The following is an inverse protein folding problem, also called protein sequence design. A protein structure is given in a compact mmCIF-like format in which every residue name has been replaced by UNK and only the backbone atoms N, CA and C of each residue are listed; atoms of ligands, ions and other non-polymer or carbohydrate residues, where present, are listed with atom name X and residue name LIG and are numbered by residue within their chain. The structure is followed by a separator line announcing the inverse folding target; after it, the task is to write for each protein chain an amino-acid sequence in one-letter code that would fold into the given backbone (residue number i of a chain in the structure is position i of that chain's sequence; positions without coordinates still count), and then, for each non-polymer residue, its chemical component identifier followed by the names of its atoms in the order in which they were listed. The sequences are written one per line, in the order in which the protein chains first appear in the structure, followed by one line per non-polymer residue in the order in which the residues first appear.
data_IF_594323357416
#
_entry.id   IF_594323357416
#
_cell.length_a   1.000
_cell.length_b   1.000
_cell.length_c   1.000
_cell.angle_alpha   90.00
_cell.angle_beta   90.00
_cell.angle_gamma   90.00
#
_symmetry.space_group_name_H-M   'P 1'
#
loop_
_entity.id
_entity.type
_entity.pdbx_description
1 polymer ?
#
# COMPACT_ATOMS: atom_id res chain seq x y z
N UNK A 1 17.77 10.05 -21.79
CA UNK A 1 16.53 9.60 -21.25
C UNK A 1 15.87 8.90 -22.85
N UNK A 2 16.03 7.83 -23.41
CA UNK A 2 15.07 7.50 -25.02
C UNK A 2 15.69 5.64 -24.44
N UNK A 3 14.82 4.82 -24.30
CA UNK A 3 13.60 4.31 -24.75
C UNK A 3 12.33 3.75 -23.96
N UNK A 4 11.37 4.91 -23.14
CA UNK A 4 10.72 3.85 -22.64
C UNK A 4 9.39 3.94 -23.37
N UNK A 5 8.31 2.74 -23.19
CA UNK A 5 7.32 2.44 -24.20
C UNK A 5 6.58 3.46 -23.92
N UNK A 6 5.91 3.16 -25.14
CA UNK A 6 4.94 4.06 -25.88
C UNK A 6 3.89 4.27 -25.07
N UNK A 7 3.53 2.86 -24.05
CA UNK A 7 2.42 2.85 -23.50
C UNK A 7 2.61 3.74 -22.09
N UNK A 8 3.73 3.75 -21.29
CA UNK A 8 4.29 5.08 -20.55
C UNK A 8 4.23 6.00 -21.00
N UNK A 9 4.87 6.79 -22.51
CA UNK A 9 4.84 7.80 -22.51
C UNK A 9 3.12 8.38 -22.67
N UNK A 10 2.10 7.61 -23.34
CA UNK A 10 0.65 7.95 -23.57
C UNK A 10 0.09 8.07 -21.69
N UNK A 11 0.82 7.08 -21.20
CA UNK A 11 0.64 7.54 -19.94
C UNK A 11 0.55 8.45 -19.28
N UNK A 12 1.36 8.61 -19.38
CA UNK A 12 2.54 10.34 -18.65
C UNK A 12 2.03 11.61 -19.51
N UNK A 13 1.46 11.54 -20.73
CA UNK A 13 0.66 12.56 -21.15
C UNK A 13 -0.65 12.80 -20.76
N UNK A 14 -1.37 11.63 -20.49
CA UNK A 14 -2.77 11.56 -20.08
C UNK A 14 -2.66 12.19 -19.03
N UNK A 15 -1.45 12.19 -18.00
CA UNK A 15 -1.33 12.65 -16.36
C UNK A 15 -1.14 13.93 -16.63
N UNK A 16 -0.84 14.40 -17.34
CA UNK A 16 -0.26 15.96 -17.79
C UNK A 16 -1.05 16.72 -17.99
N UNK A 17 -1.74 16.39 -18.90
CA UNK A 17 -3.08 16.57 -19.52
C UNK A 17 -4.40 16.96 -18.52
N UNK A 18 -4.57 16.00 -18.05
CA UNK A 18 -5.60 15.89 -16.82
C UNK A 18 -5.40 16.22 -15.32
N UNK A 19 -4.39 16.40 -15.13
CA UNK A 19 -4.16 16.33 -13.56
C UNK A 19 -2.95 17.26 -13.37
N UNK A 20 -3.26 18.40 -12.25
CA UNK A 20 -1.75 18.61 -11.07
C UNK A 20 -1.51 17.94 -10.10
N UNK A 21 -0.18 17.90 -10.46
CA UNK A 21 0.64 17.48 -8.78
C UNK A 21 0.71 18.38 -7.79
N UNK A 22 0.44 17.85 -6.48
CA UNK A 22 1.78 18.26 -5.53
C UNK A 22 2.45 17.87 -5.75
N UNK A 23 3.91 18.40 -4.87
CA UNK A 23 5.17 17.92 -4.78
C UNK A 23 5.12 16.36 -4.19
N UNK A 24 5.85 15.65 -4.61
CA UNK A 24 6.33 14.45 -4.44
C UNK A 24 6.84 14.37 -2.87
N UNK A 25 6.47 13.67 -2.05
CA UNK A 25 7.33 13.22 -0.85
C UNK A 25 7.90 12.06 -1.20
N UNK A 26 9.26 12.39 -1.08
CA UNK A 26 10.30 11.30 -1.07
C UNK A 26 10.64 10.90 0.38
N UNK A 27 10.53 9.86 1.21
CA UNK A 27 10.45 9.53 2.85
C UNK A 27 11.67 8.81 2.20
N UNK A 28 13.00 9.39 2.72
CA UNK A 28 13.83 8.52 2.86
C UNK A 28 14.01 7.51 4.39
N UNK A 29 15.28 7.21 4.79
CA UNK A 29 15.53 6.91 6.05
C UNK A 29 16.11 8.15 7.00
N UNK A 30 15.32 8.29 8.38
CA UNK A 30 16.33 9.16 9.05
C UNK A 30 15.33 10.68 8.58
N UNK A 31 14.64 11.07 7.76
CA UNK A 31 13.97 11.87 7.37
C UNK A 31 12.87 12.00 8.12
N UNK A 32 12.08 13.43 8.84
CA UNK A 32 11.25 13.12 9.63
C UNK A 32 10.26 14.63 9.26
N UNK A 33 9.16 14.48 8.73
CA UNK A 33 7.77 14.74 8.11
C UNK A 33 6.77 15.18 8.62
N UNK A 34 6.17 16.68 9.20
CA UNK A 34 5.19 16.35 10.36
C UNK A 34 3.87 17.42 9.25
N UNK A 35 3.41 16.61 9.07
CA UNK A 35 1.84 16.58 8.13
C UNK A 35 1.00 18.04 9.09
N UNK A 36 0.87 19.41 8.30
CA UNK A 36 0.09 20.26 9.09
C UNK A 36 0.05 21.08 10.17
N UNK A 37 -0.28 21.99 10.52
CA UNK A 37 0.18 22.57 11.60
C UNK A 37 0.09 22.60 13.06
N UNK A 38 1.68 22.69 14.34
CA UNK A 38 1.77 22.39 15.62
C UNK A 38 0.86 22.95 16.63
N UNK A 39 0.35 24.56 15.57
CA UNK A 39 -0.19 25.15 16.53
C UNK A 39 -1.49 25.05 17.05
N UNK A 40 -1.54 25.19 18.76
CA UNK A 40 -2.68 25.29 19.26
C UNK A 40 -3.96 26.41 19.39
N UNK A 41 -5.18 25.89 19.62
CA UNK A 41 -6.10 24.59 19.40
C UNK A 41 -5.79 24.15 18.27
N UNK A 42 -5.55 22.60 18.44
CA UNK A 42 -5.44 21.71 17.39
C UNK A 42 -6.87 21.36 16.93
N UNK A 43 -6.93 21.03 15.27
CA UNK A 43 -7.85 20.58 15.06
C UNK A 43 -7.94 19.00 14.00
N UNK A 44 -8.55 18.42 14.47
CA UNK A 44 -8.33 16.87 13.96
C UNK A 44 -9.53 16.93 12.85
N UNK A 45 -8.93 16.83 11.43
CA UNK A 45 -9.80 16.84 10.28
C UNK A 45 -10.46 15.48 10.23
N UNK A 46 -10.26 14.75 10.91
CA UNK A 46 -11.31 13.46 10.29
C UNK A 46 -12.33 13.77 11.29
N UNK A 47 -12.26 14.27 12.33
CA UNK A 47 -13.72 13.65 13.38
C UNK A 47 -13.87 15.03 13.58
N UNK A 48 -13.54 16.65 12.69
CA UNK A 48 -13.96 17.76 12.76
C UNK A 48 -13.96 18.11 14.48
N UNK A 49 -13.38 17.71 15.50
CA UNK A 49 -13.10 18.20 16.68
C UNK A 49 -11.89 18.96 16.80
N UNK A 50 -12.26 19.71 17.92
CA UNK A 50 -11.05 20.27 18.09
C UNK A 50 -10.23 20.29 19.73
N UNK A 51 -9.49 21.04 20.33
CA UNK A 51 -8.93 20.76 21.40
C UNK A 51 -9.55 22.05 22.28
N UNK A 52 -10.26 21.40 23.60
CA UNK A 52 -10.27 20.68 24.14
C UNK A 52 -10.88 19.04 24.21
N UNK A 53 -11.76 19.51 23.51
CA UNK A 53 -12.64 18.15 23.14
C UNK A 53 -12.20 16.82 22.18
N UNK A 54 -11.02 17.18 22.27
CA UNK A 54 -10.43 15.52 21.72
C UNK A 54 -8.68 15.85 22.59
N UNK A 55 -7.72 15.26 21.81
CA UNK A 55 -6.16 15.29 22.40
C UNK A 55 -5.48 14.70 21.62
N UNK A 56 -4.25 15.37 21.18
CA UNK A 56 -3.27 14.95 20.41
C UNK A 56 -1.78 14.72 20.79
N UNK A 57 -1.95 13.38 22.32
CA UNK A 57 -0.77 13.50 22.56
C UNK A 57 -0.35 12.09 21.71
N UNK A 58 -0.77 11.28 20.92
CA UNK A 58 -0.07 10.19 20.31
C UNK A 58 0.51 10.94 19.29
N UNK A 59 2.01 10.47 18.90
CA UNK A 59 2.50 10.71 17.16
C UNK A 59 1.91 9.47 16.11
N UNK A 60 0.53 10.29 15.83
CA UNK A 60 -0.20 10.10 14.63
C UNK A 60 1.13 9.85 13.81
N UNK A 61 0.56 8.44 12.67
CA UNK A 61 1.52 8.40 11.27
C UNK A 61 0.60 8.64 10.25
N UNK A 62 0.91 9.51 9.29
CA UNK A 62 0.26 10.08 8.00
C UNK A 62 0.17 8.80 6.97
N UNK A 63 1.04 7.64 7.32
CA UNK A 63 1.34 6.56 6.46
C UNK A 63 1.63 5.35 7.74
N UNK A 64 0.93 3.87 7.32
CA UNK A 64 0.87 3.67 8.51
C UNK A 64 1.85 3.16 9.04
N UNK A 65 2.98 2.56 10.02
CA UNK A 65 4.33 2.10 10.59
C UNK A 65 4.37 0.47 10.07
N UNK A 66 3.51 -0.02 9.35
CA UNK A 66 3.61 -1.48 8.78
C UNK A 66 4.25 -1.29 7.37
N UNK A 67 4.31 -0.18 6.86
CA UNK A 67 4.68 0.31 5.46
C UNK A 67 6.13 0.72 5.09
N UNK A 68 7.08 0.97 6.69
CA UNK A 68 8.09 1.58 6.31
C UNK A 68 7.92 2.67 6.89
N UNK A 69 7.16 3.16 7.29
CA UNK A 69 7.46 5.03 7.66
C UNK A 69 8.07 5.01 9.08
N UNK A 70 8.83 5.80 9.29
CA UNK A 70 9.63 5.85 10.45
C UNK A 70 9.67 7.30 10.11
N UNK A 71 9.10 8.11 9.91
CA UNK A 71 9.56 9.86 9.51
C UNK A 71 8.37 10.52 8.90
N UNK A 72 6.82 10.12 8.64
CA UNK A 72 6.10 11.18 8.36
C UNK A 72 4.79 10.75 9.29
N UNK A 73 4.56 11.87 9.62
CA UNK A 73 3.46 12.53 10.63
C UNK A 73 2.65 13.32 10.46
N UNK A 74 1.43 12.93 11.67
CA UNK A 74 0.42 13.97 11.16
C UNK A 74 -0.05 15.00 12.29
N UNK A 75 -0.29 15.99 12.65
CA UNK A 75 -1.30 17.00 13.72
C UNK A 75 -2.09 17.04 12.70
N UNK A 76 -2.47 16.42 12.44
CA UNK A 76 -4.02 16.07 11.72
C UNK A 76 -5.10 15.06 12.23
N UNK A 77 -4.47 14.40 12.89
CA UNK A 77 -5.44 13.14 13.43
C UNK A 77 -5.10 13.27 15.29
N UNK A 78 -6.23 13.03 15.95
CA UNK A 78 -6.25 12.71 17.46
C UNK A 78 -5.99 11.51 17.88
N UNK A 79 -5.84 11.52 18.98
CA UNK A 79 -5.68 9.86 19.37
C UNK A 79 -6.74 8.98 19.06
N UNK A 80 -8.25 9.93 19.36
CA UNK A 80 -9.26 8.93 19.29
C UNK A 80 -9.06 8.17 17.87
N UNK A 81 -8.64 8.97 17.29
CA UNK A 81 -8.98 9.22 15.35
C UNK A 81 -7.82 7.74 15.28
N UNK A 82 -6.94 8.44 15.77
CA UNK A 82 -5.38 7.11 15.58
C UNK A 82 -5.72 5.94 15.84
N UNK A 83 -6.56 5.71 17.24
CA UNK A 83 -6.68 4.72 17.76
C UNK A 83 -7.43 3.46 16.97
N UNK A 84 -8.91 4.38 16.27
CA UNK A 84 -9.90 3.73 15.73
C UNK A 84 -9.60 3.71 14.61
N UNK A 85 -8.53 4.03 13.46
CA UNK A 85 -8.06 3.78 12.33
C UNK A 85 -6.82 2.80 12.42
N UNK A 86 -6.14 2.58 13.70
CA UNK A 86 -4.95 1.54 13.94
C UNK A 86 -5.45 0.10 13.96
N UNK A 87 -6.78 0.67 15.09
CA UNK A 87 -7.32 -0.93 15.14
C UNK A 87 -8.45 -1.48 14.17
N UNK A 88 -8.70 -0.41 13.85
CA UNK A 88 -9.81 -0.89 12.55
C UNK A 88 -9.14 -1.23 11.16
N UNK A 89 -9.49 -0.28 9.91
CA UNK A 89 -9.12 0.00 9.20
C UNK A 89 -7.96 -0.70 8.44
N UNK A 90 -6.84 0.51 9.18
CA UNK A 90 -5.55 -0.17 9.05
C UNK A 90 -4.85 -1.37 9.17
N UNK A 91 -5.62 -2.32 10.21
CA UNK A 91 -5.30 -3.49 10.18
C UNK A 91 -5.98 -3.94 8.97
N UNK A 92 -6.97 -4.09 8.93
CA UNK A 92 -7.08 -4.42 7.56
C UNK A 92 -6.23 -4.40 6.20
N UNK A 93 -5.87 -2.85 6.20
CA UNK A 93 -5.13 -3.00 5.38
C UNK A 93 -3.25 -3.32 5.32
N UNK A 94 -3.37 -3.69 6.98
CA UNK A 94 -1.61 -4.62 7.16
C UNK A 94 -1.98 -5.51 6.78
N UNK A 95 -3.30 -6.63 6.93
CA UNK A 95 -3.43 -7.90 6.46
C UNK A 95 -3.58 -8.19 5.36
N UNK A 96 -4.05 -7.24 4.44
CA UNK A 96 -3.74 -7.30 2.86
C UNK A 96 -2.81 -7.28 2.11
N UNK A 97 -1.96 -5.91 2.98
CA UNK A 97 -0.53 -5.95 1.98
C UNK A 97 0.53 -7.19 2.44
N UNK A 98 0.39 -7.84 3.75
CA UNK A 98 1.63 -8.31 4.48
C UNK A 98 2.42 -9.24 3.38
N UNK A 99 1.20 -10.14 2.25
CA UNK A 99 2.62 -10.86 1.17
C UNK A 99 3.37 -9.73 1.21
N UNK A 100 3.43 -9.11 0.21
CA UNK A 100 3.81 -7.92 -0.51
C UNK A 100 5.06 -7.12 -0.12
N UNK A 101 4.67 -6.88 1.88
CA UNK A 101 5.04 -6.12 2.76
C UNK A 101 6.89 -7.31 3.11
N UNK A 102 6.12 -8.25 3.31
CA UNK A 102 7.37 -9.37 3.48
C UNK A 102 8.19 -9.87 2.47
N UNK A 103 7.90 -9.97 1.15
CA UNK A 103 8.70 -10.26 -0.30
C UNK A 103 9.47 -9.19 -0.52
N UNK A 104 9.13 -7.55 -0.22
CA UNK A 104 9.65 -6.26 -0.45
C UNK A 104 10.85 -6.23 1.16
N UNK A 105 10.61 -7.17 1.52
CA UNK A 105 11.43 -6.76 3.16
C UNK A 105 11.09 -5.47 3.42
N UNK A 106 9.73 -4.98 3.62
CA UNK A 106 9.35 -3.90 4.59
C UNK A 106 9.17 -3.87 5.76
N UNK A 107 10.43 -3.24 6.71
CA UNK A 107 10.37 -3.05 8.19
C UNK A 107 9.64 -2.40 8.76
N UNK A 108 8.38 -2.99 9.55
CA UNK A 108 7.37 -2.19 10.34
C UNK A 108 8.13 -1.94 11.92
N UNK A 109 7.79 -2.04 12.58
CA UNK A 109 7.77 -1.55 13.87
C UNK A 109 8.42 -2.86 14.23
N UNK A 110 8.14 -4.13 14.18
CA UNK A 110 8.20 -5.20 15.10
C UNK A 110 9.11 -6.09 13.64
N UNK A 111 10.01 -4.75 12.95
CA UNK A 111 10.90 -5.49 11.77
C UNK A 111 9.89 -6.13 10.48
N UNK A 112 10.41 -7.13 10.03
CA UNK A 112 9.75 -7.38 8.31
C UNK A 112 8.66 -8.41 8.93
N UNK A 113 7.69 -8.97 8.29
CA UNK A 113 6.21 -9.29 8.63
C UNK A 113 6.66 -11.12 8.07
N UNK A 114 6.55 -11.72 9.40
CA UNK A 114 7.13 -12.98 9.22
C UNK A 114 5.37 -13.66 8.90
N UNK A 115 5.14 -14.09 7.78
CA UNK A 115 3.71 -15.30 7.23
C UNK A 115 4.30 -16.68 7.67
N UNK A 116 2.87 -17.45 8.19
CA UNK A 116 3.34 -18.53 9.03
C UNK A 116 1.85 -19.21 8.73
N UNK A 117 2.05 -20.54 8.63
CA UNK A 117 0.37 -21.56 8.78
C UNK A 117 -0.03 -21.00 10.22
N UNK A 118 -1.65 -20.15 10.13
CA UNK A 118 -2.72 -20.19 11.17
C UNK A 118 -2.58 -20.70 12.42
N UNK A 119 -1.85 -21.92 12.25
CA UNK A 119 -2.03 -22.85 13.69
C UNK A 119 -0.60 -23.41 14.30
N UNK A 120 -0.45 -22.87 15.52
CA UNK A 120 0.85 -22.92 16.07
C UNK A 120 1.48 -24.38 16.20
N UNK A 121 1.65 -25.07 16.02
CA UNK A 121 2.53 -26.20 16.44
C UNK A 121 2.98 -26.89 15.71
N UNK A 122 2.78 -27.26 14.27
CA UNK A 122 3.31 -27.91 12.79
C UNK A 122 3.14 -27.06 12.02
N UNK A 123 4.06 -26.06 11.04
CA UNK A 123 3.25 -25.88 9.59
C UNK A 123 4.65 -24.32 9.29
N UNK A 124 4.09 -24.36 8.24
CA UNK A 124 5.25 -23.42 7.66
C UNK A 124 5.38 -22.32 7.95
N UNK A 125 6.61 -21.98 7.32
CA UNK A 125 6.98 -20.43 8.20
C UNK A 125 8.32 -19.54 6.83
N UNK A 126 7.44 -18.50 6.64
CA UNK A 126 8.62 -17.72 5.69
C UNK A 126 9.33 -16.36 6.60
N UNK A 127 10.33 -16.21 6.97
CA UNK A 127 10.70 -14.87 7.86
C UNK A 127 12.09 -14.94 7.22
N UNK A 128 12.52 -13.32 7.54
CA UNK A 128 13.60 -12.62 6.97
C UNK A 128 14.17 -12.55 8.32
N UNK A 129 16.09 -13.02 7.99
CA UNK A 129 16.60 -13.29 9.24
C UNK A 129 18.00 -12.26 9.16
N UNK A 130 17.61 -11.09 8.25
CA UNK A 130 18.53 -9.59 7.84
C UNK A 130 19.50 -10.11 6.61
N UNK A 131 20.23 -12.09 6.45
CA UNK A 131 20.80 -11.74 5.54
C UNK A 131 20.07 -12.68 3.89
N UNK A 132 18.89 -13.41 4.39
CA UNK A 132 17.93 -13.89 3.48
C UNK A 132 16.15 -14.31 4.07
N UNK A 133 15.80 -14.69 3.26
CA UNK A 133 14.30 -15.34 3.50
C UNK A 133 14.78 -17.14 4.39
N UNK A 134 14.25 -17.19 5.48
CA UNK A 134 14.23 -18.49 5.97
C UNK A 134 12.88 -19.41 5.56
N UNK A 135 12.98 -20.03 4.71
CA UNK A 135 11.47 -21.06 4.49
C UNK A 135 11.46 -22.05 5.36
N UNK A 136 10.71 -22.53 6.28
CA UNK A 136 10.62 -23.78 6.39
C UNK A 136 9.05 -24.27 6.51
N UNK A 137 9.40 -26.22 6.14
CA UNK A 137 8.23 -26.55 5.46
C UNK A 137 8.35 -27.99 6.48
N UNK A 138 7.10 -28.58 6.51
CA UNK A 138 7.08 -30.52 6.69
C UNK A 138 6.50 -31.03 5.43
N UNK A 139 6.75 -31.60 5.72
CA UNK A 139 6.78 -33.04 4.45
C UNK A 139 5.77 -33.39 3.97
N UNK A 140 4.31 -33.42 4.95
CA UNK A 140 3.31 -33.50 4.49
C UNK A 140 2.50 -32.45 4.15
N UNK A 141 3.43 -31.50 4.00
CA UNK A 141 2.43 -30.24 3.72
C UNK A 141 3.47 -28.97 3.01
N UNK A 142 3.74 -29.09 2.03
CA UNK A 142 5.09 -28.90 0.82
C UNK A 142 4.18 -26.96 0.72
N UNK A 143 4.74 -26.05 0.92
CA UNK A 143 4.40 -24.67 0.66
C UNK A 143 5.25 -23.91 -0.43
N UNK A 144 6.33 -24.68 -1.23
CA UNK A 144 6.75 -23.65 -2.10
C UNK A 144 7.48 -25.21 -3.01
N UNK A 145 8.33 -24.93 -4.09
CA UNK A 145 8.21 -25.67 -5.06
C UNK A 145 10.06 -25.22 -5.70
N UNK A 146 10.77 -26.02 -5.92
CA UNK A 146 12.39 -25.34 -6.26
C UNK A 146 12.19 -26.40 -7.94
N UNK A 147 12.61 -25.39 -8.80
CA UNK A 147 12.22 -25.37 -10.38
C UNK A 147 13.85 -25.31 -10.48
N UNK A 148 14.85 -26.27 -10.82
CA UNK A 148 16.46 -25.92 -10.88
C UNK A 148 16.51 -25.87 -12.50
N UNK A 149 15.77 -26.77 -13.11
CA UNK A 149 15.74 -26.33 -15.12
C UNK A 149 15.79 -24.98 -15.15
N UNK A 150 14.36 -24.47 -14.27
CA UNK A 150 14.13 -22.74 -14.42
C UNK A 150 14.75 -21.80 -13.92
N UNK A 151 15.42 -22.55 -12.88
CA UNK A 151 16.27 -21.75 -11.58
C UNK A 151 14.89 -20.35 -11.11
N UNK A 152 13.73 -21.20 -10.74
CA UNK A 152 12.63 -20.69 -9.66
C UNK A 152 12.71 -20.97 -8.59
N UNK A 153 11.97 -20.69 -7.59
CA UNK A 153 11.22 -21.26 -6.02
C UNK A 153 10.38 -20.32 -6.35
N UNK A 154 8.68 -21.06 -6.74
CA UNK A 154 7.09 -20.89 -6.50
C UNK A 154 7.27 -21.06 -5.07
N UNK A 155 6.29 -20.39 -4.69
CA UNK A 155 5.62 -20.55 -3.13
C UNK A 155 4.10 -19.99 -3.34
N UNK A 156 3.00 -20.42 -2.16
CA UNK A 156 1.84 -19.44 -1.76
C UNK A 156 1.62 -19.14 -0.40
N UNK A 157 1.21 -17.58 -0.86
CA UNK A 157 1.56 -17.05 0.77
C UNK A 157 0.74 -16.76 0.91
N UNK A 158 0.46 -17.26 2.32
CA UNK A 158 -1.39 -16.81 2.39
C UNK A 158 -1.61 -15.78 3.55
N UNK A 159 -2.17 -15.37 2.85
CA UNK A 159 -3.06 -13.51 3.80
C UNK A 159 -3.63 -13.60 4.49
N UNK A 160 -3.43 -13.33 5.67
CA UNK A 160 -4.26 -12.92 7.28
C UNK A 160 -5.66 -12.38 6.81
N UNK A 161 -6.71 -12.96 7.36
CA UNK A 161 -8.24 -12.24 7.31
C UNK A 161 -8.19 -10.83 7.02
N UNK A 162 -8.97 -10.18 5.91
CA UNK A 162 -9.28 -9.20 6.14
C UNK A 162 -10.21 -9.02 5.06
N UNK A 163 -10.99 -7.63 5.46
CA UNK A 163 -12.30 -7.64 5.43
C UNK A 163 -11.79 -6.21 3.67
N UNK A 164 -11.96 -6.47 2.33
CA UNK A 164 -11.82 -5.33 1.09
C UNK A 164 -11.39 -4.02 1.15
N UNK A 165 -13.14 -3.94 1.76
CA UNK A 165 -13.31 -2.15 2.10
C UNK A 165 -12.74 -1.72 3.00
N UNK A 166 -12.87 -2.59 4.20
CA UNK A 166 -11.91 -1.89 4.91
C UNK A 166 -10.48 -1.66 4.54
N UNK A 167 -9.88 -2.59 4.02
CA UNK A 167 -8.42 -2.14 3.52
C UNK A 167 -8.06 -1.37 2.34
N UNK A 168 -9.34 -0.66 1.98
CA UNK A 168 -9.60 0.53 0.88
C UNK A 168 -9.53 1.50 1.88
N UNK A 169 -10.59 1.35 2.35
CA UNK A 169 -10.59 2.99 3.56
C UNK A 169 -9.37 3.18 4.16
N UNK A 170 -8.44 2.11 4.45
CA UNK A 170 -7.14 2.01 4.93
C UNK A 170 -6.28 3.39 3.86
N UNK A 171 -6.65 3.07 2.66
CA UNK A 171 -5.17 2.90 1.81
C UNK A 171 -6.16 4.83 1.45
N UNK A 172 -7.57 5.20 1.40
CA UNK A 172 -8.00 6.70 1.42
C UNK A 172 -7.87 6.98 2.26
N UNK A 173 -7.60 7.08 3.53
CA UNK A 173 -7.32 7.62 4.83
C UNK A 173 -5.95 7.93 4.61
N UNK A 174 -4.99 7.09 3.99
CA UNK A 174 -3.60 7.76 3.85
C UNK A 174 -3.32 9.18 2.72
N UNK A 175 -4.57 8.99 1.88
CA UNK A 175 -4.86 9.65 0.53
C UNK A 175 -5.41 11.27 1.43
N UNK A 176 -6.54 11.02 2.41
CA UNK A 176 -7.15 12.70 2.65
C UNK A 176 -6.19 13.24 3.75
N UNK A 177 -4.91 12.32 4.63
CA UNK A 177 -3.77 12.71 5.31
C UNK A 177 -3.38 13.63 4.52
N UNK A 178 -3.00 12.94 3.20
CA UNK A 178 -1.73 14.28 2.24
C UNK A 178 -2.95 15.54 1.86
N UNK A 179 -4.36 15.66 1.80
CA UNK A 179 -5.04 16.56 0.94
C UNK A 179 -5.02 18.01 1.65
N UNK A 180 -4.21 18.74 1.06
CA UNK A 180 -4.25 20.34 1.64
C UNK A 180 -5.67 20.97 2.14
N UNK A 181 -5.02 21.77 3.16
CA UNK A 181 -6.66 22.52 4.22
C UNK A 181 -7.42 22.59 2.93
N UNK A 182 -7.26 24.00 2.43
CA UNK A 182 -7.79 23.90 0.93
C UNK A 182 -9.26 22.87 0.39
N UNK A 183 -8.29 22.23 0.13
CA UNK A 183 -9.46 21.14 -0.65
C UNK A 183 -9.93 19.94 0.18
N UNK A 184 -10.01 20.22 1.20
CA UNK A 184 -10.75 18.88 2.63
C UNK A 184 -12.62 19.29 2.42
N UNK A 185 -12.60 20.99 1.60
CA UNK A 185 -14.30 20.27 1.96
C UNK A 185 -14.83 19.58 1.04
N UNK A 186 -14.23 19.19 0.23
CA UNK A 186 -14.79 18.61 -1.03
C UNK A 186 -14.55 17.12 -0.56
N UNK A 187 -14.31 16.45 0.25
CA UNK A 187 -14.26 14.89 0.65
C UNK A 187 -14.82 14.69 2.09
N UNK A 188 -16.09 15.23 2.19
CA UNK A 188 -16.48 15.46 3.68
C UNK A 188 -17.30 14.30 4.01
N UNK A 189 -18.02 13.32 2.68
CA UNK A 189 -18.56 12.12 2.39
C UNK A 189 -17.29 11.41 2.63
N UNK A 190 -16.50 11.24 2.08
CA UNK A 190 -15.42 10.37 2.27
C UNK A 190 -14.60 10.28 3.80
N UNK A 191 -14.41 11.43 4.13
CA UNK A 191 -14.47 10.99 5.57
C UNK A 191 -15.23 10.55 6.56
N UNK A 192 -16.54 11.03 6.39
CA UNK A 192 -17.79 10.18 7.12
C UNK A 192 -17.44 8.88 6.67
N UNK A 193 -17.04 8.63 5.46
CA UNK A 193 -16.96 6.94 4.97
C UNK A 193 -16.04 6.01 5.44
N UNK A 194 -14.91 6.48 5.53
CA UNK A 194 -13.42 5.86 6.13
C UNK A 194 -13.95 5.82 7.69
N UNK A 195 -14.57 6.54 8.53
CA UNK A 195 -15.22 6.56 9.83
C UNK A 195 -16.17 5.41 10.30
N UNK A 196 -17.21 5.14 8.97
CA UNK A 196 -17.86 4.53 9.50
C UNK A 196 -17.60 3.22 9.82
N UNK A 197 -17.87 2.15 10.88
CA UNK A 197 -17.57 1.42 10.95
C UNK A 197 -18.39 -0.23 10.36
N UNK A 198 -19.85 0.43 9.75
CA UNK A 198 -19.99 -0.66 8.72
C UNK A 198 -19.53 -0.45 7.74
N UNK A 199 -19.32 -1.71 6.84
CA UNK A 199 -18.37 -2.10 5.81
C UNK A 199 -19.92 -2.60 4.71
N UNK A 200 -21.13 -2.75 5.15
CA UNK A 200 -22.07 -3.18 4.16
C UNK A 200 -22.42 -1.77 3.40
N UNK A 201 -21.85 -0.58 3.39
CA UNK A 201 -22.65 0.89 2.98
C UNK A 201 -21.65 0.99 1.25
N UNK A 202 -22.01 0.78 0.59
CA UNK A 202 -21.91 1.49 -1.19
C UNK A 202 -21.70 2.42 -0.65
N UNK A 203 -20.35 3.36 -1.34
CA UNK A 203 -20.02 4.26 -1.69
C UNK A 203 -19.84 5.43 -2.94
N UNK A 204 -19.32 4.41 -3.92
CA UNK A 204 -18.88 5.23 -5.40
C UNK A 204 -19.03 3.68 -6.28
N UNK A 205 -20.13 3.69 -7.45
CA UNK A 205 -19.58 2.85 -7.99
C UNK A 205 -18.93 1.95 -8.71
N UNK A 206 -17.97 2.78 -8.69
CA UNK A 206 -15.91 1.82 -9.09
C UNK A 206 -15.25 2.82 -8.57
N UNK A 207 -14.57 1.97 -7.97
CA UNK A 207 -13.60 2.14 -7.24
C UNK A 207 -11.51 1.56 -7.52
N UNK A 208 -11.36 1.74 -8.54
CA UNK A 208 -10.18 1.37 -9.04
C UNK A 208 -9.20 1.42 -8.22
N UNK A 209 -8.24 0.42 -8.01
CA UNK A 209 -6.82 0.62 -7.19
C UNK A 209 -5.89 0.08 -8.45
N UNK A 210 -5.21 1.17 -9.01
CA UNK A 210 -4.11 0.07 -9.54
C UNK A 210 -3.20 -0.24 -9.01
N UNK A 211 -2.15 -1.33 -8.92
CA UNK A 211 -1.32 -2.01 -8.19
C UNK A 211 -0.37 -2.41 -9.44
N UNK A 212 0.81 -1.82 -9.26
CA UNK A 212 1.73 -1.81 -10.67
C UNK A 212 2.85 -2.35 -9.50
N UNK A 213 2.96 -3.92 -9.95
CA UNK A 213 4.46 -4.99 -9.82
C UNK A 213 5.42 -4.30 -10.44
N UNK A 214 6.75 -3.93 -9.78
CA UNK A 214 7.84 -3.22 -10.79
C UNK A 214 9.06 -4.85 -10.26
N UNK A 215 8.86 -5.82 -10.90
CA UNK A 215 10.03 -6.91 -10.93
C UNK A 215 11.59 -6.56 -10.68
N UNK A 216 12.25 -7.45 -10.12
CA UNK A 216 13.50 -7.87 -9.91
C UNK A 216 14.17 -6.91 -8.42
N UNK A 217 15.15 -6.36 -7.93
CA UNK A 217 15.47 -5.63 -6.72
C UNK A 217 15.31 -4.51 -6.95
N UNK A 218 14.84 -4.02 -5.58
CA UNK A 218 14.12 -2.81 -5.78
C UNK A 218 14.52 -2.11 -4.44
N UNK A 219 14.86 -1.30 -3.90
CA UNK A 219 15.08 -0.04 -2.25
C UNK A 219 13.63 -0.52 -1.44
N UNK A 220 13.98 -1.29 -0.38
CA UNK A 220 13.19 -1.37 0.47
C UNK A 220 12.59 -0.33 1.54
N UNK A 221 13.35 0.79 1.48
CA UNK A 221 13.68 1.82 2.30
C UNK A 221 13.07 3.18 2.25
N UNK A 222 12.87 3.30 0.43
CA UNK A 222 12.25 4.67 0.06
C UNK A 222 10.64 4.31 0.13
N UNK A 223 9.62 5.27 -0.07
CA UNK A 223 8.86 5.36 0.07
C UNK A 223 8.69 7.11 -0.73
N UNK A 224 7.78 6.66 -1.75
CA UNK A 224 7.28 7.83 -2.59
C UNK A 224 5.47 8.10 -2.13
N UNK A 225 5.20 9.41 -2.10
CA UNK A 225 3.73 10.08 -2.01
C UNK A 225 3.76 10.49 -2.99
N UNK A 226 2.38 10.78 -3.80
CA UNK A 226 2.55 11.75 -4.97
C UNK A 226 0.63 12.02 -4.52
N UNK A 227 0.08 13.02 -4.64
CA UNK A 227 -1.30 13.64 -4.55
C UNK A 227 -1.27 14.28 -5.78
N UNK A 228 -2.85 14.17 -6.31
CA UNK A 228 -3.12 14.37 -8.09
C UNK A 228 -4.07 14.81 -7.39
N UNK A 229 -4.89 15.90 -8.16
CA UNK A 229 -5.71 16.60 -8.26
C UNK A 229 -6.27 17.29 -9.79
N UNK A 230 -7.52 16.86 -10.18
CA UNK A 230 -7.95 17.22 -11.51
C UNK A 230 -7.55 18.51 -11.93
N UNK A 231 -7.37 18.79 -13.29
CA UNK A 231 -7.23 20.11 -13.58
C UNK A 231 -8.44 20.91 -14.05
N UNK A 232 -8.97 21.93 -13.61
CA UNK A 232 -10.20 22.83 -13.65
C UNK A 232 -10.70 22.53 -15.80
N UNK A 233 -11.80 22.85 -15.77
CA UNK A 233 -12.46 22.31 -16.98
C UNK A 233 -12.31 20.76 -17.52
N UNK A 234 -11.60 20.08 -16.80
CA UNK A 234 -11.58 18.25 -16.90
C UNK A 234 -12.75 17.89 -15.98
N UNK A 235 -13.53 16.99 -16.71
CA UNK A 235 -15.14 16.61 -16.17
C UNK A 235 -14.92 15.14 -16.75
N UNK A 236 -13.85 14.20 -17.13
CA UNK A 236 -13.88 12.89 -17.91
C UNK A 236 -13.13 12.14 -16.56
N UNK A 237 -12.86 12.27 -15.71
CA UNK A 237 -11.58 11.18 -14.59
C UNK A 237 -11.84 12.15 -13.23
N UNK A 238 -11.56 11.18 -12.17
CA UNK A 238 -12.16 11.34 -11.05
C UNK A 238 -11.14 12.80 -10.26
N UNK A 239 -11.74 13.19 -9.39
CA UNK A 239 -11.12 14.82 -8.74
C UNK A 239 -10.24 14.47 -8.65
N UNK A 240 -9.39 13.63 -7.96
CA UNK A 240 -8.39 13.12 -7.18
C UNK A 240 -7.69 11.63 -7.13
N UNK A 241 -6.08 11.53 -6.96
CA UNK A 241 -5.93 10.06 -6.33
C UNK A 241 -4.96 10.39 -5.90
N UNK A 242 -4.47 9.42 -5.16
CA UNK A 242 -2.42 9.26 -5.02
C UNK A 242 -2.34 8.37 -5.59
N UNK A 243 -0.48 8.23 -5.72
CA UNK A 243 0.37 6.95 -5.68
C UNK A 243 1.44 6.88 -4.89
N UNK A 244 1.34 5.53 -4.08
CA UNK A 244 2.01 5.16 -3.39
C UNK A 244 2.82 4.19 -3.71
N UNK A 245 4.35 4.56 -3.77
CA UNK A 245 5.06 3.61 -3.60
C UNK A 245 6.38 3.12 -2.63
N UNK A 246 6.23 2.19 -2.54
CA UNK A 246 7.27 1.45 -1.37
C UNK A 246 7.32 0.50 -2.49
N UNK A 247 8.71 -0.48 -1.87
CA UNK A 247 9.47 -1.65 -2.45
C UNK A 247 9.11 -1.79 -3.85
N UNK A 248 8.53 -3.03 -4.36
CA UNK A 248 8.36 -3.15 -5.39
C UNK A 248 6.99 -3.14 -6.15
N UNK A 249 6.26 -2.08 -5.16
CA UNK A 249 4.78 -2.18 -5.25
C UNK A 249 4.62 -0.08 -5.49
N UNK A 250 3.64 -0.11 -6.42
CA UNK A 250 3.04 1.28 -6.33
C UNK A 250 1.61 1.11 -6.67
N UNK A 251 0.68 1.85 -5.69
CA UNK A 251 -0.46 1.24 -5.98
C UNK A 251 -0.95 3.12 -6.17
N UNK A 252 -1.61 2.86 -7.02
CA UNK A 252 -2.42 4.15 -7.56
C UNK A 252 -4.32 4.38 -6.92
N UNK A 253 -4.33 4.97 -5.84
CA UNK A 253 -5.52 4.92 -5.09
C UNK A 253 -6.12 6.18 -5.52
N UNK A 254 -7.74 6.01 -6.72
CA UNK A 254 -8.61 7.25 -6.35
C UNK A 254 -8.96 7.27 -4.70
N UNK A 255 -9.52 9.14 -5.29
CA UNK A 255 -10.02 9.44 -4.12
C UNK A 255 -11.16 10.22 -4.31
N UNK A 256 -12.53 9.51 -3.68
CA UNK A 256 -13.73 10.17 -4.36
C UNK A 256 -14.16 11.69 -3.58
N UNK A 257 -14.60 12.51 -4.48
CA UNK A 257 -15.18 13.55 -3.94
C UNK A 257 -16.92 13.43 -4.42
N UNK A 258 -17.50 13.10 -3.53
CA UNK A 258 -19.22 13.13 -3.86
C UNK A 258 -19.59 14.18 -4.82
N UNK A 259 -19.40 15.71 -4.34
CA UNK A 259 -19.42 16.71 -4.80
C UNK A 259 -18.68 17.19 -6.41
N UNK A 260 -17.74 16.81 -6.61
CA UNK A 260 -16.65 16.72 -7.64
C UNK A 260 -16.64 15.94 -8.93
N UNK A 261 -17.04 14.56 -8.23
CA UNK A 261 -17.19 13.62 -9.24
C UNK A 261 -18.17 13.16 -9.68
N UNK A 262 -19.39 13.98 -9.55
CA UNK A 262 -20.66 14.38 -10.30
C UNK A 262 -20.54 13.87 -11.61
N UNK A 263 -19.41 14.21 -12.23
CA UNK A 263 -19.65 14.02 -13.94
C UNK A 263 -18.96 12.79 -14.09
N UNK A 264 -18.48 11.72 -13.17
CA UNK A 264 -18.16 10.63 -13.51
C UNK A 264 -19.02 9.63 -13.26
N UNK A 265 -20.10 10.19 -12.30
CA UNK A 265 -21.08 9.30 -11.69
C UNK A 265 -21.82 8.33 -12.68
N UNK A 266 -22.00 6.95 -12.02
CA UNK A 266 -22.62 5.72 -13.14
C UNK A 266 -21.53 5.90 -14.47
N UNK A 267 -20.90 6.48 -14.74
CA UNK A 267 -19.51 6.03 -16.41
C UNK A 267 -18.73 5.06 -15.85
N UNK A 268 -18.40 4.67 -16.75
CA UNK A 268 -17.26 3.76 -16.61
C UNK A 268 -16.00 4.14 -16.75
N UNK A 269 -15.18 4.16 -15.56
CA UNK A 269 -13.59 5.02 -15.53
C UNK A 269 -12.63 3.89 -16.54
N UNK A 270 -12.20 5.13 -17.62
CA UNK A 270 -10.61 4.93 -18.31
C UNK A 270 -10.14 5.75 -17.97
N UNK A 271 -8.84 4.63 -17.04
CA UNK A 271 -7.68 5.39 -16.77
C UNK A 271 -6.23 4.44 -16.97
N UNK A 272 -5.61 5.06 -17.65
CA UNK A 272 -4.03 4.02 -17.40
C UNK A 272 -3.64 3.93 -16.36
N UNK A 273 -2.87 2.88 -16.22
CA UNK A 273 -2.04 3.22 -14.40
C UNK A 273 -1.05 4.47 -14.65
N UNK A 274 -0.87 5.00 -13.77
CA UNK A 274 -0.04 6.18 -13.43
C UNK A 274 1.57 5.16 -14.03
N UNK A 275 2.07 6.21 -14.96
CA UNK A 275 3.64 5.77 -15.34
C UNK A 275 4.63 5.54 -14.18
N UNK A 276 5.28 4.46 -13.79
CA UNK A 276 6.46 4.04 -13.67
C UNK A 276 7.70 3.74 -13.97
N UNK A 277 9.00 4.76 -13.78
CA UNK A 277 10.60 4.25 -14.62
C UNK A 277 10.43 2.95 -14.11
N UNK A 278 10.11 1.20 -13.87
CA UNK A 278 10.25 0.39 -13.91
C UNK A 278 11.54 -0.18 -12.86
N UNK A 279 11.80 -1.27 -13.42
CA UNK A 279 13.24 -1.44 -12.84
C UNK A 279 14.38 -1.23 -13.31
N UNK A 280 15.83 -0.75 -13.13
CA UNK A 280 16.72 -0.74 -13.23
C UNK A 280 17.76 -1.45 -14.38
N UNK A 281 17.36 -2.46 -14.48
CA UNK A 281 17.11 -3.87 -15.88
C UNK A 281 16.27 -4.40 -15.85
N UNK A 282 15.47 -3.97 -16.96
CA UNK A 282 14.07 -4.46 -17.65
C UNK A 282 14.20 -5.23 -18.62
N UNK A 283 15.56 -5.90 -18.77
CA UNK A 283 15.90 -6.75 -19.52
C UNK A 283 16.34 -8.17 -19.40
N UNK A 284 16.76 -8.03 -18.09
CA UNK A 284 16.33 -9.16 -17.21
C UNK A 284 15.48 -9.39 -16.30
N UNK A 285 15.12 -8.49 -16.24
CA UNK A 285 13.71 -8.75 -14.62
C UNK A 285 12.30 -8.49 -15.66
N UNK A 286 12.23 -7.98 -16.55
CA UNK A 286 10.94 -7.74 -17.55
C UNK A 286 10.27 -6.20 -17.01
N UNK A 287 9.37 -5.65 -17.65
CA UNK A 287 8.36 -4.85 -17.75
C UNK A 287 7.56 -4.86 -16.48
N UNK A 288 7.41 -3.38 -15.76
CA UNK A 288 6.26 -3.55 -14.50
C UNK A 288 4.67 -4.08 -14.86
N UNK A 289 3.98 -4.72 -13.90
CA UNK A 289 3.35 -5.49 -14.62
C UNK A 289 1.97 -4.54 -13.71
N UNK A 290 0.66 -4.94 -14.28
CA UNK A 290 -0.53 -3.36 -13.81
C UNK A 290 -1.78 -4.61 -13.29
N UNK A 291 -2.36 -4.54 -12.17
CA UNK A 291 -3.54 -5.12 -12.30
C UNK A 291 -4.32 -4.78 -11.38
N UNK A 292 -5.60 -4.34 -11.56
CA UNK A 292 -6.88 -3.64 -10.70
C UNK A 292 -7.19 -4.36 -10.03
N UNK A 293 -6.92 -3.87 -8.73
CA UNK A 293 -7.19 -4.28 -6.97
C UNK A 293 -8.83 -3.81 -6.97
N UNK A 294 -9.65 -5.00 -7.40
CA UNK A 294 -10.91 -5.04 -6.86
C UNK A 294 -11.26 -5.06 -4.67
N UNK A 295 -11.13 -3.74 -4.08
CA UNK A 295 -11.20 -3.93 -2.47
C UNK A 295 -12.67 -3.42 -2.13
N UNK A 296 -13.25 -3.77 -3.23
CA UNK A 296 -14.68 -3.30 -2.34
C UNK A 296 -15.79 -4.01 -2.13
N UNK A 297 -15.37 -5.53 -1.88
CA UNK A 297 -15.76 -6.59 -1.25
C UNK A 297 -16.01 -6.23 0.44
N UNK A 298 -17.01 -7.02 1.11
CA UNK A 298 -17.96 -6.59 2.19
C UNK A 298 -17.80 -7.45 3.20
N UNK A 299 -17.49 -9.13 2.48
CA UNK A 299 -17.33 -10.33 3.56
C UNK A 299 -15.91 -10.32 3.76
N UNK A 300 -15.60 -10.98 5.15
CA UNK A 300 -14.24 -11.24 5.83
C UNK A 300 -13.45 -12.20 4.39
N UNK A 301 -12.44 -11.95 3.81
CA UNK A 301 -12.01 -13.12 3.37
C UNK A 301 -10.94 -13.89 3.79
N UNK A 302 -10.47 -15.29 3.92
CA UNK A 302 -9.98 -15.69 4.59
C UNK A 302 -9.36 -16.66 3.76
N UNK A 303 -7.94 -17.37 4.08
CA UNK A 303 -7.48 -18.18 3.38
C UNK A 303 -7.05 -17.76 2.45
N UNK A 304 -7.07 -16.75 2.05
CA UNK A 304 -6.42 -16.24 0.24
C UNK A 304 -4.99 -16.92 0.68
N UNK A 305 -4.72 -17.28 -0.69
CA UNK A 305 -3.18 -17.75 -0.92
C UNK A 305 -2.85 -16.61 -2.31
N UNK A 306 -1.16 -16.15 -1.97
CA UNK A 306 -0.97 -15.14 -2.80
C UNK A 306 0.44 -15.73 -3.67
N UNK A 307 0.43 -16.35 -4.76
CA UNK A 307 1.62 -16.70 -5.83
C UNK A 307 2.81 -16.06 -5.76
N UNK A 308 3.81 -16.29 -5.43
CA UNK A 308 5.45 -15.88 -5.68
C UNK A 308 6.15 -16.82 -6.73
N UNK A 309 6.85 -15.95 -6.89
CA UNK A 309 8.32 -16.48 -8.39
C UNK A 309 9.15 -16.06 -7.54
N UNK A 310 10.27 -16.61 -7.14
CA UNK A 310 12.28 -15.94 -7.16
C UNK A 310 12.37 -16.43 -8.18
N UNK A 311 13.84 -15.79 -8.81
CA UNK A 311 14.70 -16.52 -9.86
C UNK A 311 15.70 -16.64 -8.93
N UNK A 312 16.83 -17.67 -8.73
CA UNK A 312 18.16 -17.76 -8.41
C UNK A 312 19.05 -17.78 -9.89
N UNK A 313 20.09 -17.82 -9.50
CA UNK A 313 21.33 -17.76 -10.28
C UNK A 313 22.38 -19.40 -10.15
N UNK A 314 21.82 -20.11 -9.16
CA UNK A 314 22.45 -21.26 -8.20
C UNK A 314 22.02 -21.77 -7.15
N UNK A 315 22.34 -23.10 -7.03
CA UNK A 315 21.59 -23.28 -5.79
C UNK A 315 22.97 -24.53 -4.76
N UNK A 316 22.93 -24.42 -3.52
CA UNK A 316 23.74 -24.67 -2.70
C UNK A 316 23.33 -25.60 -1.66
N UNK A 317 23.71 -26.70 -1.67
CA UNK A 317 23.28 -28.03 -0.65
C UNK A 317 24.12 -27.69 0.29
N UNK A 318 23.49 -27.36 1.74
CA UNK A 318 24.34 -27.17 3.09
C UNK A 318 24.28 -28.65 3.68
N UNK A 319 25.56 -28.82 4.17
CA UNK A 319 25.62 -30.42 4.58
C UNK A 319 25.38 -30.16 6.18
N UNK A 320 24.69 -31.29 6.76
CA UNK A 320 24.31 -31.46 7.95
C UNK A 320 24.94 -30.20 9.28
N UNK A 321 26.43 -30.52 8.76
CA UNK A 321 27.64 -29.37 9.80
C UNK A 321 27.32 -28.27 9.93
N UNK A 322 26.69 -27.73 8.86
CA UNK A 322 27.32 -26.37 8.81
C UNK A 322 25.78 -25.30 9.34
N UNK A 323 24.37 -26.59 10.19
CA UNK A 323 23.31 -26.35 10.17
C UNK A 323 23.39 -25.98 12.08
N UNK A 324 24.62 -26.29 12.74
CA UNK A 324 24.74 -26.39 14.07
C UNK A 324 25.51 -25.30 14.75
N UNK A 325 25.67 -23.97 13.65
CA UNK A 325 26.26 -22.97 14.73
C UNK A 325 25.30 -21.75 14.57
N UNK A 326 24.87 -21.37 15.01
CA UNK A 326 23.41 -20.02 15.58
C UNK A 326 22.33 -20.41 16.18
N UNK A 327 22.66 -21.07 18.22
CA UNK A 327 21.68 -20.82 18.86
C UNK A 327 21.95 -19.65 19.98
#
# INVERSE_FOLDING_TARGET
MTDLPAATIAAADFYDRHYAGAEPIFLEPGMKLMLGSGERPRHCRFCGKDEPAVTFKDEAHALPAAFGNTGLFSNHECDSCNHFFGEGIENHLGNWTKPMRTLSRIRGRSGVPTIKKPVPEKGWRVEYSGTGFQLKEYEGEPFFEVDEEAKQVRFELHRDTYIPVAALKGLVKIGLTLIPDVETPHFRETYEWIRDPDHARNFVAQFPVFRTFIPGPMRNDLIVLMLMRRRAGIDTVPYAFFTFAYGNEVLQVFLPSISQDKCIDGKALSLPAFPTPGTPDPARHGPPRVTVENLTGRGAVKGEKVPAVFGFDSMIEAKPEDAKGEA
#
